data_IF_537772608053
#
_entry.id   IF_537772608053
#
_cell.length_a   1.000
_cell.length_b   1.000
_cell.length_c   1.000
_cell.angle_alpha   90.00
_cell.angle_beta   90.00
_cell.angle_gamma   90.00
#
_symmetry.space_group_name_H-M   'P 1'
#
loop_
_entity.id
_entity.type
_entity.pdbx_description
1 polymer ?
#
# COMPACT_ATOMS: atom_id res chain seq x y z
N UNK A 1 2.60 15.36 18.85
CA UNK A 1 2.66 15.30 17.11
C UNK A 1 3.28 13.56 16.85
N UNK A 2 4.17 13.02 17.74
CA UNK A 2 4.94 11.86 17.52
C UNK A 2 4.04 10.94 17.36
N UNK A 3 2.96 10.48 17.99
CA UNK A 3 2.01 9.38 18.18
C UNK A 3 1.12 9.73 17.05
N UNK A 4 1.13 10.71 17.15
CA UNK A 4 -0.25 10.68 15.59
C UNK A 4 0.72 10.46 14.17
N UNK A 5 2.49 10.74 14.23
CA UNK A 5 3.14 10.15 12.86
C UNK A 5 3.25 8.67 12.91
N UNK A 6 3.65 8.41 14.21
CA UNK A 6 3.32 6.80 14.21
C UNK A 6 2.20 6.16 14.09
N UNK A 7 1.24 6.60 14.24
CA UNK A 7 -0.01 5.63 13.84
C UNK A 7 -0.10 5.72 12.61
N UNK A 8 0.04 7.08 11.61
CA UNK A 8 -0.13 7.38 10.50
C UNK A 8 1.13 5.93 9.68
N UNK A 9 2.60 5.96 9.92
CA UNK A 9 3.38 5.16 9.90
C UNK A 9 2.77 3.40 9.72
N UNK A 10 2.19 3.06 10.77
CA UNK A 10 1.79 1.87 11.07
C UNK A 10 0.22 1.81 10.55
N UNK A 11 -0.40 2.70 9.97
CA UNK A 11 -1.64 2.64 8.52
C UNK A 11 -0.89 2.38 7.59
N UNK A 12 -0.13 3.11 6.70
CA UNK A 12 0.98 2.53 5.93
C UNK A 12 1.66 1.21 5.51
N UNK A 13 1.81 0.90 6.81
CA UNK A 13 2.08 -0.83 6.84
C UNK A 13 1.44 -1.68 6.40
N UNK A 14 0.17 -1.00 7.39
CA UNK A 14 -0.91 -2.14 7.39
C UNK A 14 -1.63 -2.10 6.04
N UNK A 15 -1.81 -0.77 5.24
CA UNK A 15 -1.89 -0.89 3.64
C UNK A 15 -1.57 -1.85 3.03
N UNK A 16 0.10 -2.03 2.73
CA UNK A 16 0.93 -2.62 2.29
C UNK A 16 0.55 -4.24 2.59
N UNK A 17 0.48 -4.56 4.27
CA UNK A 17 0.11 -5.93 4.31
C UNK A 17 -0.88 -6.05 3.80
N UNK A 18 -2.21 -5.79 4.11
CA UNK A 18 -3.54 -5.77 3.33
C UNK A 18 -3.54 -6.02 1.95
N UNK A 19 -2.95 -5.25 0.97
CA UNK A 19 -2.67 -5.28 -0.29
C UNK A 19 -1.89 -7.17 -0.27
N UNK A 20 -0.54 -7.12 0.25
CA UNK A 20 0.29 -8.63 0.06
C UNK A 20 -0.98 -9.53 0.60
N UNK A 21 -1.40 -9.77 1.41
CA UNK A 21 -2.42 -10.81 1.75
C UNK A 21 -3.47 -11.22 0.82
N UNK A 22 -4.09 -9.97 -0.03
CA UNK A 22 -4.95 -10.25 -0.77
C UNK A 22 -4.41 -11.09 -1.92
N UNK A 23 -3.03 -10.70 -2.56
CA UNK A 23 -2.56 -11.14 -3.10
C UNK A 23 -1.99 -12.50 -2.88
N UNK A 24 -1.72 -13.06 -1.65
CA UNK A 24 -1.62 -14.23 -1.00
C UNK A 24 -2.89 -14.97 -1.20
N UNK A 25 -3.85 -14.56 -1.24
CA UNK A 25 -4.89 -15.35 -0.98
C UNK A 25 -5.27 -15.37 -2.83
N UNK A 26 -4.53 -15.21 -3.37
CA UNK A 26 -5.17 -16.00 -4.64
C UNK A 26 -6.58 -15.15 -5.93
N UNK A 27 -6.97 -14.53 -5.04
CA UNK A 27 -8.09 -13.43 -5.99
C UNK A 27 -7.76 -12.23 -6.16
N UNK A 28 -7.78 -12.19 -7.68
CA UNK A 28 -6.93 -10.98 -8.65
C UNK A 28 -7.95 -9.81 -8.08
N UNK A 29 -8.90 -10.21 -8.42
CA UNK A 29 -10.26 -9.07 -8.39
C UNK A 29 -10.41 -8.08 -7.29
N UNK A 30 -10.31 -9.06 -5.88
CA UNK A 30 -10.19 -8.77 -4.57
C UNK A 30 -9.05 -7.96 -4.13
N UNK A 31 -7.85 -8.43 -5.13
CA UNK A 31 -6.49 -7.41 -4.91
C UNK A 31 -6.12 -6.55 -5.85
N UNK A 32 -7.24 -6.03 -6.54
CA UNK A 32 -7.14 -5.01 -7.49
C UNK A 32 -7.95 -3.83 -6.49
N UNK A 33 -9.22 -3.99 -5.90
CA UNK A 33 -9.86 -3.50 -5.08
C UNK A 33 -9.29 -2.77 -4.10
N UNK A 34 -8.90 -4.06 -3.02
CA UNK A 34 -7.88 -3.76 -1.96
C UNK A 34 -6.85 -2.76 -2.54
N UNK A 35 -6.04 -3.01 -3.55
CA UNK A 35 -4.55 -1.72 -4.16
C UNK A 35 -5.33 -0.85 -4.50
N UNK A 36 -6.72 -0.48 -5.22
CA UNK A 36 -6.94 1.00 -4.68
C UNK A 36 -7.20 1.48 -4.04
N UNK A 37 -7.98 1.28 -2.81
CA UNK A 37 -8.49 1.47 -1.61
C UNK A 37 -7.20 2.18 -0.86
N UNK A 38 -6.32 0.74 -1.05
CA UNK A 38 -4.65 1.00 -0.06
C UNK A 38 -4.02 2.53 -1.05
N UNK A 39 -4.12 2.53 -2.10
CA UNK A 39 -3.08 3.74 -2.90
C UNK A 39 -3.59 4.82 -2.03
N UNK A 40 -4.65 5.43 -2.40
CA UNK A 40 -4.58 6.61 -1.80
C UNK A 40 -4.84 6.97 -0.10
N UNK A 41 -4.73 6.00 0.70
CA UNK A 41 -3.70 6.13 2.13
C UNK A 41 -2.52 5.75 1.65
N UNK A 42 -2.11 5.69 0.78
CA UNK A 42 -0.52 5.55 1.11
C UNK A 42 0.16 7.08 0.48
N UNK A 43 -0.59 7.57 -0.79
CA UNK A 43 -0.61 8.75 -1.20
C UNK A 43 -0.52 9.82 -0.04
N UNK A 44 -2.18 10.09 0.78
CA UNK A 44 -2.25 10.72 1.63
C UNK A 44 -1.07 11.12 2.87
N UNK A 45 -0.60 10.09 3.29
CA UNK A 45 0.81 9.55 4.42
C UNK A 45 2.07 10.17 3.38
N UNK A 46 2.19 10.00 2.29
CA UNK A 46 3.49 10.29 1.67
C UNK A 46 3.13 12.15 1.50
N UNK A 47 2.39 12.81 1.06
CA UNK A 47 1.75 13.97 1.43
C UNK A 47 2.30 14.90 2.55
N UNK A 48 1.81 14.36 3.58
CA UNK A 48 2.26 14.92 5.03
C UNK A 48 3.51 14.93 5.07
N UNK A 49 4.56 14.47 4.26
CA UNK A 49 5.74 13.84 4.36
C UNK A 49 6.38 13.23 5.68
N UNK A 50 5.20 12.79 6.10
CA UNK A 50 5.56 11.62 6.81
C UNK A 50 6.68 10.25 6.79
N UNK A 51 6.15 9.91 5.31
CA UNK A 51 7.00 9.01 4.78
C UNK A 51 7.41 9.82 3.45
N UNK A 52 8.76 9.76 3.08
CA UNK A 52 9.19 10.43 1.96
C UNK A 52 8.43 9.34 0.64
N UNK A 53 8.40 10.31 -0.55
CA UNK A 53 7.62 10.21 -1.69
C UNK A 53 8.24 8.74 -2.23
N UNK A 54 9.12 9.06 -2.47
CA UNK A 54 10.26 7.69 -3.42
C UNK A 54 10.13 6.19 -2.20
N UNK A 55 9.63 6.34 -1.05
CA UNK A 55 9.64 5.22 -0.36
C UNK A 55 7.78 4.59 -1.45
N UNK A 56 7.28 5.65 -0.85
CA UNK A 56 5.72 5.40 -1.17
C UNK A 56 5.34 4.78 -2.95
N UNK A 57 5.97 5.51 -3.89
CA UNK A 57 6.17 5.17 -5.10
C UNK A 57 6.83 4.08 -5.06
N UNK A 58 7.99 3.88 -4.24
CA UNK A 58 8.84 2.07 -4.56
C UNK A 58 7.60 0.90 -4.21
N UNK A 59 6.75 1.21 -3.17
CA UNK A 59 5.61 0.51 -2.70
C UNK A 59 4.78 0.52 -3.71
N UNK A 60 4.43 1.28 -4.01
CA UNK A 60 3.18 1.14 -5.00
C UNK A 60 3.29 0.56 -6.56
N UNK A 61 4.91 0.55 -6.86
CA UNK A 61 5.00 -0.42 -7.95
C UNK A 61 5.15 -1.69 -7.78
N UNK A 62 6.33 -1.73 -6.91
CA UNK A 62 6.14 -3.27 -6.44
C UNK A 62 4.94 -3.88 -6.35
N UNK A 63 4.08 -3.72 -5.29
CA UNK A 63 2.44 -4.20 -5.32
C UNK A 63 1.98 -3.89 -7.06
N UNK A 64 1.91 -3.03 -7.75
CA UNK A 64 1.57 -3.25 -8.68
C UNK A 64 1.86 -4.31 -9.57
N UNK A 65 3.08 -4.42 -9.65
CA UNK A 65 3.69 -5.40 -10.19
C UNK A 65 3.06 -6.89 -10.05
N UNK A 66 3.10 -6.78 -8.71
CA UNK A 66 2.74 -8.30 -7.61
C UNK A 66 1.39 -8.78 -8.30
N UNK A 67 0.53 -7.73 -8.48
CA UNK A 67 -1.05 -7.90 -8.56
C UNK A 67 -1.31 -8.91 -10.40
N UNK A 68 -0.21 -7.70 -11.39
CA UNK A 68 -0.16 -7.75 -12.20
C UNK A 68 0.33 -8.95 -12.49
N UNK A 69 1.17 -9.61 -11.92
CA UNK A 69 2.13 -11.09 -12.38
C UNK A 69 1.41 -12.33 -11.79
N UNK A 70 0.31 -11.62 -11.03
CA UNK A 70 -0.91 -13.02 -10.44
C UNK A 70 -1.77 -12.85 -12.06
N UNK A 71 -2.08 -12.26 -12.88
CA UNK A 71 -2.62 -12.51 -14.59
C UNK A 71 -1.75 -13.07 -15.21
N UNK A 72 -0.24 -13.49 -14.81
CA UNK A 72 0.70 -14.21 -15.98
C UNK A 72 0.35 -15.85 -15.78
#
# INVERSE_FOLDING_TARGET
QRDSNMSQRSEFRTAIKKVRKAIEAGDKAAAQQVFQASMSLIDSIADKKIVHKNKASRHKSRLSMAVKSMAA
#
